data_IF_271384667623
#
_entry.id   IF_271384667623
#
_cell.length_a   1.000
_cell.length_b   1.000
_cell.length_c   1.000
_cell.angle_alpha   90.00
_cell.angle_beta   90.00
_cell.angle_gamma   90.00
#
_symmetry.space_group_name_H-M   'P 1'
#
loop_
_entity.id
_entity.type
_entity.pdbx_description
1 polymer ?
#
# COMPACT_ATOMS: atom_id res chain seq x y z
N UNK A 1 1.26 -21.88 50.55
CA UNK A 1 1.99 -20.92 49.77
C UNK A 1 2.59 -20.58 48.59
N UNK A 2 2.05 -22.69 48.06
CA UNK A 2 2.41 -22.83 46.25
C UNK A 2 1.38 -22.50 45.35
N UNK A 3 -0.04 -22.49 45.62
CA UNK A 3 -1.29 -22.16 45.39
C UNK A 3 -1.38 -20.84 44.58
N UNK A 4 -0.87 -19.66 45.45
CA UNK A 4 -1.03 -18.70 45.51
C UNK A 4 -0.15 -17.64 44.00
N UNK A 5 1.20 -18.61 44.12
CA UNK A 5 2.11 -18.38 42.90
C UNK A 5 1.48 -18.84 40.92
N UNK A 6 0.63 -19.54 41.65
CA UNK A 6 0.29 -20.41 40.25
C UNK A 6 -0.99 -19.35 40.11
N UNK A 7 -1.95 -19.09 40.67
CA UNK A 7 -3.35 -17.67 40.33
C UNK A 7 -1.98 -16.27 39.73
N UNK A 8 -1.35 -15.99 40.31
CA UNK A 8 -0.45 -14.94 40.07
C UNK A 8 0.75 -15.23 38.55
N UNK A 9 1.09 -15.98 38.22
CA UNK A 9 1.34 -16.64 37.34
C UNK A 9 0.72 -16.48 36.02
N UNK A 10 -0.44 -16.81 36.32
CA UNK A 10 -2.13 -17.32 35.45
C UNK A 10 -2.20 -16.00 34.64
N UNK A 11 -2.55 -14.81 35.84
CA UNK A 11 -3.11 -13.92 35.92
C UNK A 11 -1.61 -12.44 35.02
N UNK A 12 -0.73 -12.96 35.28
CA UNK A 12 0.57 -12.32 34.59
C UNK A 12 0.79 -12.65 33.12
N UNK A 13 0.19 -14.11 32.99
CA UNK A 13 0.06 -14.47 31.51
C UNK A 13 -0.88 -14.31 30.93
N UNK A 14 -2.03 -14.02 31.34
CA UNK A 14 -3.42 -13.22 31.12
C UNK A 14 -2.60 -11.70 30.54
N UNK A 15 -2.35 -11.09 31.37
CA UNK A 15 -2.10 -10.01 31.18
C UNK A 15 -1.24 -9.58 29.92
N UNK A 16 -0.09 -10.27 29.71
CA UNK A 16 0.74 -10.47 28.52
C UNK A 16 0.39 -11.02 27.06
N UNK A 17 -0.94 -11.51 27.28
CA UNK A 17 -1.96 -12.21 26.04
C UNK A 17 -2.69 -10.73 25.59
N UNK A 18 -2.86 -9.73 26.67
CA UNK A 18 -3.79 -8.88 26.11
C UNK A 18 -2.89 -7.24 25.47
N UNK A 19 -1.42 -7.51 25.65
CA UNK A 19 -0.90 -6.40 25.22
C UNK A 19 -0.41 -6.65 23.90
N UNK A 20 -0.72 -8.04 23.16
CA UNK A 20 -0.23 -8.01 21.62
C UNK A 20 -1.30 -7.13 20.52
N UNK A 21 -2.61 -6.78 20.76
CA UNK A 21 -3.63 -6.74 19.80
C UNK A 21 -3.85 -5.25 19.93
N UNK A 22 -3.15 -4.29 19.94
CA UNK A 22 -3.17 -2.77 19.82
C UNK A 22 -2.03 -2.63 19.01
N UNK A 23 -2.28 -2.58 17.50
CA UNK A 23 -1.91 -2.21 16.37
C UNK A 23 -2.79 -0.69 16.00
N UNK A 24 -2.72 0.18 16.81
CA UNK A 24 -3.20 1.80 16.94
C UNK A 24 -3.45 1.77 15.72
N UNK A 25 -4.17 2.00 14.63
CA UNK A 25 -4.96 2.45 13.68
C UNK A 25 -4.23 3.91 13.79
N UNK A 26 -3.04 4.09 12.42
CA UNK A 26 -2.94 6.26 13.02
C UNK A 26 -4.00 6.94 13.23
N UNK A 27 -4.23 7.87 13.74
CA UNK A 27 -5.20 8.56 14.22
C UNK A 27 -5.47 9.42 13.02
N UNK A 28 -6.62 10.04 12.35
CA UNK A 28 -6.43 10.61 11.38
C UNK A 28 -5.48 11.93 11.09
N UNK A 29 -5.18 13.04 11.94
CA UNK A 29 -4.23 13.53 12.25
C UNK A 29 -3.14 12.98 11.88
N UNK A 30 -2.68 12.00 12.07
CA UNK A 30 -1.41 11.66 11.84
C UNK A 30 -1.31 11.16 10.27
N UNK A 31 -2.79 10.36 9.89
CA UNK A 31 -2.54 10.21 8.63
C UNK A 31 -2.78 11.69 7.27
N UNK A 32 -3.42 12.52 8.18
CA UNK A 32 -3.24 14.02 7.21
C UNK A 32 -2.04 14.54 7.13
N UNK A 33 -1.48 14.33 8.06
CA UNK A 33 -0.13 15.14 8.34
C UNK A 33 0.96 13.98 7.26
N UNK A 34 0.92 12.62 7.22
CA UNK A 34 1.85 11.94 6.69
C UNK A 34 1.12 12.38 5.21
N UNK A 35 -0.18 12.54 4.31
CA UNK A 35 -0.66 12.63 3.49
C UNK A 35 0.32 14.00 2.63
N UNK A 36 -0.02 14.77 3.35
CA UNK A 36 0.88 16.74 3.81
C UNK A 36 2.14 16.37 3.00
N UNK A 37 2.74 15.12 4.14
CA UNK A 37 4.12 15.20 3.56
C UNK A 37 4.55 14.86 2.85
N UNK A 38 3.94 13.91 2.37
CA UNK A 38 4.06 12.99 0.88
C UNK A 38 3.51 14.04 -0.32
N UNK A 39 2.42 14.73 0.01
CA UNK A 39 2.53 15.61 -1.15
C UNK A 39 3.21 16.97 -1.28
N UNK A 40 4.05 17.21 -0.22
CA UNK A 40 5.38 18.23 -0.07
C UNK A 40 6.48 17.69 -1.34
N UNK A 41 6.95 16.35 -1.16
CA UNK A 41 7.73 15.78 -1.73
C UNK A 41 7.28 15.02 -3.12
N UNK A 42 5.96 14.89 -3.68
CA UNK A 42 5.89 14.72 -4.92
C UNK A 42 5.80 16.09 -5.98
N UNK A 43 6.04 15.16 -7.48
CA UNK A 43 6.57 16.58 -8.15
C UNK A 43 4.99 16.87 -8.88
N UNK A 44 5.07 17.81 -10.11
CA UNK A 44 3.69 17.58 -10.45
C UNK A 44 2.83 16.77 -11.17
N UNK A 45 4.17 16.41 -11.99
CA UNK A 45 3.50 14.78 -12.70
C UNK A 45 3.38 13.99 -12.28
N UNK A 46 3.74 13.70 -10.73
CA UNK A 46 3.28 12.22 -9.77
C UNK A 46 2.20 12.68 -8.76
N UNK A 47 1.86 13.94 -9.07
CA UNK A 47 0.89 14.14 -8.36
C UNK A 47 -0.72 14.04 -9.08
N UNK A 48 -0.41 14.44 -10.49
CA UNK A 48 -1.20 14.43 -11.94
C UNK A 48 -1.48 12.75 -12.14
N UNK A 49 -0.17 11.84 -11.53
CA UNK A 49 -0.15 10.65 -11.78
C UNK A 49 -0.86 9.61 -11.28
N UNK A 50 -1.24 10.08 -9.77
CA UNK A 50 -2.09 9.51 -8.85
C UNK A 50 -3.30 9.19 -9.46
N UNK A 51 -3.55 10.57 -10.48
CA UNK A 51 -5.18 10.17 -11.06
C UNK A 51 -5.51 9.35 -12.10
N UNK A 52 -4.17 8.95 -12.95
CA UNK A 52 -4.29 8.24 -14.00
C UNK A 52 -4.53 6.36 -13.56
N UNK A 53 -5.35 5.93 -13.89
CA UNK A 53 -5.87 4.66 -14.01
C UNK A 53 -5.86 3.96 -15.55
N UNK A 54 -4.64 3.66 -15.86
CA UNK A 54 -4.75 3.10 -17.21
C UNK A 54 -5.32 1.62 -17.28
N UNK A 55 -5.52 1.22 -18.26
CA UNK A 55 -6.13 0.01 -18.76
C UNK A 55 -5.47 -1.36 -18.76
N UNK A 56 -5.32 -1.79 -17.85
CA UNK A 56 -4.12 -3.47 -18.43
C UNK A 56 -4.93 -4.27 -18.92
N UNK A 57 -5.80 -4.31 -20.48
CA UNK A 57 -6.10 -5.48 -20.76
C UNK A 57 -6.23 -5.79 -22.49
N UNK A 58 -6.12 -6.82 -22.88
CA UNK A 58 -6.03 -7.56 -24.07
C UNK A 58 -7.38 -7.21 -24.19
N UNK A 59 -7.57 -6.39 -24.61
CA UNK A 59 -8.99 -5.73 -25.06
C UNK A 59 -8.10 -5.07 -26.67
N UNK A 60 -9.02 -6.49 -27.56
CA UNK A 60 -8.49 -6.64 -29.05
C UNK A 60 -9.46 -5.49 -29.58
N UNK A 61 -9.93 -4.19 -28.84
CA UNK A 61 -10.46 -3.36 -29.92
C UNK A 61 -9.87 -2.35 -29.70
N UNK A 62 -9.30 -1.79 -31.09
CA UNK A 62 -8.69 -0.27 -31.33
C UNK A 62 -8.40 0.75 -30.67
N UNK A 63 -7.92 0.57 -29.33
CA UNK A 63 -6.87 1.58 -28.47
C UNK A 63 -5.96 0.74 -27.97
N UNK A 64 -4.70 2.04 -28.46
CA UNK A 64 -3.47 1.69 -28.09
C UNK A 64 -3.04 0.63 -27.22
N UNK A 65 -2.23 0.05 -27.31
CA UNK A 65 -1.59 -0.93 -26.51
C UNK A 65 -0.38 -0.05 -25.83
N UNK A 66 -0.91 0.05 -24.20
CA UNK A 66 0.00 0.69 -23.33
C UNK A 66 1.31 0.45 -23.57
N UNK A 67 2.35 0.35 -24.18
CA UNK A 67 3.16 -0.53 -24.34
C UNK A 67 4.37 0.12 -23.07
N UNK A 68 3.72 1.14 -22.37
CA UNK A 68 4.62 2.25 -21.42
C UNK A 68 3.88 1.86 -20.17
N UNK A 69 3.30 1.01 -19.91
CA UNK A 69 3.20 1.46 -18.17
C UNK A 69 3.90 1.00 -17.47
N UNK A 70 4.51 0.04 -17.27
CA UNK A 70 5.44 -0.45 -16.49
C UNK A 70 7.25 0.83 -16.25
N UNK A 71 7.00 1.60 -17.17
CA UNK A 71 7.81 2.69 -17.66
C UNK A 71 6.99 3.93 -16.55
N UNK A 72 6.13 4.13 -16.93
CA UNK A 72 5.24 5.22 -15.95
C UNK A 72 4.98 4.24 -14.54
N UNK A 73 4.57 3.69 -14.20
CA UNK A 73 4.51 2.80 -12.93
C UNK A 73 5.86 3.55 -12.41
N UNK A 74 6.94 2.97 -12.60
CA UNK A 74 8.51 3.67 -12.22
C UNK A 74 8.46 5.23 -11.92
N UNK A 75 8.02 5.68 -12.69
CA UNK A 75 8.02 7.08 -13.05
C UNK A 75 7.15 7.86 -12.33
N UNK A 76 5.98 7.29 -11.51
CA UNK A 76 5.22 7.25 -10.17
C UNK A 76 3.92 7.97 -11.21
N UNK A 77 3.85 7.98 -12.42
CA UNK A 77 2.75 8.69 -13.69
C UNK A 77 1.10 7.93 -13.38
N UNK A 78 1.21 6.55 -12.45
CA UNK A 78 -0.10 6.06 -12.16
C UNK A 78 -0.40 5.23 -11.13
N UNK A 79 -1.48 5.77 -10.67
CA UNK A 79 -2.39 6.41 -9.34
C UNK A 79 -2.88 4.53 -9.06
N UNK A 80 -3.00 4.04 -10.63
CA UNK A 80 -3.99 2.40 -10.22
C UNK A 80 -3.81 2.04 -11.60
N UNK A 81 -4.52 0.77 -11.71
CA UNK A 81 -4.41 -0.18 -12.92
C UNK A 81 -6.14 -1.05 -13.05
N UNK A 82 -6.68 -0.16 -13.89
CA UNK A 82 -8.00 -1.35 -14.25
C UNK A 82 -7.63 -2.08 -14.95
N UNK A 83 -8.58 -2.95 -14.33
CA UNK A 83 -8.74 -4.12 -14.92
C UNK A 83 -7.30 -5.19 -15.35
N UNK A 84 -6.50 -5.43 -14.30
CA UNK A 84 -5.49 -6.14 -14.22
C UNK A 84 -6.04 -7.57 -13.65
N UNK A 85 -5.54 -8.43 -14.10
CA UNK A 85 -6.76 -9.41 -13.27
C UNK A 85 -5.14 -11.28 -13.53
N UNK A 86 -5.15 -11.58 -11.83
CA UNK A 86 -4.21 -13.11 -11.42
C UNK A 86 -3.31 -12.39 -10.86
N UNK A 87 -3.19 -12.96 -9.19
CA UNK A 87 -2.65 -12.34 -8.28
C UNK A 87 -1.09 -12.59 -8.49
N UNK A 88 -0.24 -12.97 -8.98
CA UNK A 88 0.85 -12.90 -9.44
C UNK A 88 1.47 -11.83 -10.31
N UNK A 89 0.64 -11.36 -11.04
CA UNK A 89 0.32 -10.07 -11.93
C UNK A 89 0.02 -8.55 -10.65
N UNK A 90 -0.41 -9.35 -10.05
CA UNK A 90 -0.99 -7.84 -9.39
C UNK A 90 0.55 -7.50 -8.44
N UNK A 91 1.04 -8.70 -8.01
CA UNK A 91 2.18 -8.42 -7.10
C UNK A 91 3.22 -8.28 -7.62
N UNK A 92 3.68 -8.50 -8.66
CA UNK A 92 4.78 -7.91 -9.80
C UNK A 92 4.23 -6.39 -9.74
N UNK A 93 3.28 -6.03 -10.34
CA UNK A 93 2.92 -4.56 -10.78
C UNK A 93 3.36 -3.60 -9.54
N UNK A 94 2.77 -4.28 -8.16
CA UNK A 94 2.79 -3.57 -6.88
C UNK A 94 4.36 -3.57 -6.41
N UNK A 95 5.02 -4.84 -6.92
CA UNK A 95 6.20 -4.60 -6.55
C UNK A 95 6.99 -3.65 -7.38
N UNK A 96 6.70 -3.46 -8.61
CA UNK A 96 7.22 -2.43 -9.42
C UNK A 96 7.01 -1.11 -8.72
N UNK A 97 5.91 -0.78 -8.00
CA UNK A 97 5.53 0.36 -7.46
C UNK A 97 6.27 0.73 -6.31
N UNK A 98 6.34 -0.18 -5.24
CA UNK A 98 7.07 -0.06 -4.13
C UNK A 98 8.44 0.49 -4.35
N UNK A 99 8.85 -0.99 -4.86
CA UNK A 99 10.41 -1.02 -5.39
C UNK A 99 11.32 0.17 -5.90
N UNK A 100 10.75 0.01 -6.69
CA UNK A 100 11.04 0.90 -8.39
C UNK A 100 10.51 2.08 -8.89
N UNK A 101 9.59 2.94 -7.96
CA UNK A 101 9.44 3.59 -8.40
C UNK A 101 10.08 5.29 -7.38
N UNK A 102 10.17 6.70 -7.03
CA UNK A 102 10.74 7.16 -6.06
C UNK A 102 10.16 7.57 -4.79
N UNK A 103 8.80 7.19 -4.57
CA UNK A 103 8.00 7.46 -3.81
C UNK A 103 7.50 6.08 -3.29
N UNK A 104 7.55 5.08 -3.77
CA UNK A 104 7.15 3.96 -3.38
C UNK A 104 5.82 3.90 -2.73
N UNK A 105 4.87 4.25 -3.72
CA UNK A 105 3.25 4.40 -3.63
C UNK A 105 2.52 3.36 -4.19
N UNK A 106 1.94 2.68 -3.17
CA UNK A 106 1.09 1.83 -3.58
C UNK A 106 0.07 1.77 -4.77
N UNK A 107 0.07 1.15 -5.56
CA UNK A 107 -1.27 1.34 -6.70
C UNK A 107 -2.78 0.61 -6.66
N UNK A 108 -3.44 1.02 -6.93
CA UNK A 108 -4.91 1.01 -6.59
C UNK A 108 -5.86 -0.38 -7.37
N UNK A 109 -6.09 -1.04 -6.94
CA UNK A 109 -6.36 -2.17 -8.57
C UNK A 109 -8.23 -2.35 -8.55
#
# INVERSE_FOLDING_TARGET
MKHLSLKLQLFLMLLMFVSVGVQAQKSPLEMDRFIDDLMKKMTLEEKIGQLNLPVTGEITTGQAKSSNVAKRIRAGEVGGLFNLKGVERIRDVQKQAIEESRLGIPLLF
#
